data_IF_715243645985
#
_entry.id   IF_715243645985
#
_cell.length_a   1.000
_cell.length_b   1.000
_cell.length_c   1.000
_cell.angle_alpha   90.00
_cell.angle_beta   90.00
_cell.angle_gamma   90.00
#
_symmetry.space_group_name_H-M   'P 1'
#
loop_
_entity.id
_entity.type
_entity.pdbx_description
1 polymer ?
#
# COMPACT_ATOMS: atom_id res chain seq x y z
N UNK A 1 43.23 -32.00 -5.78
CA UNK A 1 42.71 -31.04 -7.04
C UNK A 1 40.93 -32.22 -7.12
N UNK A 2 39.97 -31.65 -7.00
CA UNK A 2 39.32 -30.34 -6.64
C UNK A 2 38.58 -30.38 -5.48
N UNK A 3 38.34 -29.05 -4.92
CA UNK A 3 37.49 -29.02 -4.06
C UNK A 3 36.06 -28.90 -4.89
N UNK A 4 34.88 -29.16 -4.28
CA UNK A 4 33.32 -28.71 -4.02
C UNK A 4 32.68 -28.81 -2.87
N UNK A 5 32.63 -27.18 -2.57
CA UNK A 5 31.61 -26.74 -1.54
C UNK A 5 30.53 -27.26 -2.13
N UNK A 6 29.10 -27.94 -1.66
CA UNK A 6 28.13 -27.38 -1.89
C UNK A 6 27.09 -27.31 -0.90
N UNK A 7 26.24 -26.21 -0.66
CA UNK A 7 25.15 -25.77 0.75
C UNK A 7 23.97 -27.01 -0.18
N UNK A 8 23.71 -27.95 1.21
CA UNK A 8 22.10 -28.03 0.76
C UNK A 8 21.75 -28.43 2.18
N UNK A 9 20.61 -27.37 2.65
CA UNK A 9 20.00 -26.70 4.16
C UNK A 9 19.03 -25.89 4.15
N UNK A 10 18.86 -25.35 3.33
CA UNK A 10 17.90 -23.85 3.52
C UNK A 10 16.91 -24.20 2.75
N UNK A 11 16.38 -25.11 1.46
CA UNK A 11 15.39 -25.64 1.31
C UNK A 11 13.94 -26.37 1.78
N UNK A 12 14.65 -27.13 2.29
CA UNK A 12 13.63 -27.99 3.05
C UNK A 12 12.78 -27.19 4.84
N UNK A 13 13.43 -26.36 5.00
CA UNK A 13 12.88 -25.80 6.10
C UNK A 13 11.61 -24.47 5.67
N UNK A 14 11.67 -24.78 4.05
CA UNK A 14 10.30 -23.76 3.33
C UNK A 14 9.35 -24.43 2.58
N UNK A 15 9.41 -25.60 3.29
CA UNK A 15 8.46 -26.76 2.10
C UNK A 15 7.55 -26.67 3.80
N UNK A 16 7.81 -26.96 5.04
CA UNK A 16 6.89 -27.78 5.77
C UNK A 16 6.05 -26.36 6.65
N UNK A 17 6.24 -24.86 6.29
CA UNK A 17 5.39 -23.85 6.79
C UNK A 17 4.37 -23.84 5.76
N UNK A 18 4.20 -24.22 4.76
CA UNK A 18 3.10 -23.68 3.80
C UNK A 18 2.24 -25.47 4.06
N UNK A 19 2.36 -26.07 4.50
CA UNK A 19 1.22 -26.99 5.20
C UNK A 19 -0.05 -27.34 6.06
N UNK A 20 0.08 -26.23 7.15
CA UNK A 20 -0.55 -25.70 7.66
C UNK A 20 -1.87 -25.01 7.59
N UNK A 21 -1.55 -24.43 7.07
CA UNK A 21 -2.90 -23.42 6.40
C UNK A 21 -4.09 -24.24 5.37
N UNK A 22 -3.96 -25.90 5.51
CA UNK A 22 -5.01 -25.92 4.20
C UNK A 22 -6.06 -26.64 4.66
N UNK A 23 -5.93 -26.66 5.96
CA UNK A 23 -7.36 -27.64 6.52
C UNK A 23 -8.01 -26.70 7.17
N UNK A 24 -8.95 -25.81 6.46
CA UNK A 24 -10.45 -25.25 6.94
C UNK A 24 -11.25 -24.17 6.13
N UNK A 25 -11.35 -24.52 5.14
CA UNK A 25 -12.56 -24.54 4.37
C UNK A 25 -13.12 -25.22 3.32
N UNK A 26 -13.51 -26.33 4.09
CA UNK A 26 -14.51 -27.17 3.46
C UNK A 26 -15.56 -27.40 4.28
N UNK A 27 -16.65 -25.86 3.75
CA UNK A 27 -17.76 -26.08 4.40
C UNK A 27 -18.81 -24.54 3.75
N UNK A 28 -19.59 -25.57 2.71
CA UNK A 28 -20.86 -24.71 2.42
C UNK A 28 -20.34 -23.75 0.54
N UNK A 29 -20.45 -24.26 0.17
CA UNK A 29 -20.70 -23.65 -1.79
C UNK A 29 -22.03 -23.19 -2.08
N UNK A 30 -23.05 -23.37 -1.47
CA UNK A 30 -24.22 -22.70 -1.86
C UNK A 30 -25.04 -21.60 -1.21
N UNK A 31 -24.18 -20.36 -1.25
CA UNK A 31 -24.95 -18.99 -0.19
C UNK A 31 -24.37 -17.53 -0.65
N UNK A 32 -23.50 -17.90 -1.38
CA UNK A 32 -22.79 -16.63 -2.39
C UNK A 32 -23.20 -15.82 -3.00
N UNK A 33 -23.80 -16.29 -4.40
CA UNK A 33 -24.42 -15.18 -5.57
C UNK A 33 -25.54 -14.79 -4.60
N UNK A 34 -26.77 -14.98 -4.23
CA UNK A 34 -27.67 -14.07 -3.38
C UNK A 34 -27.26 -13.17 -2.19
N UNK A 35 -26.27 -12.80 -1.97
CA UNK A 35 -25.85 -12.14 -1.02
C UNK A 35 -25.20 -10.68 -1.59
N UNK A 36 -24.40 -10.55 -2.79
CA UNK A 36 -23.91 -9.34 -3.35
C UNK A 36 -24.90 -8.88 -4.43
N UNK A 37 -26.65 -8.84 -4.41
CA UNK A 37 -27.27 -8.28 -5.25
C UNK A 37 -28.09 -7.18 -4.42
N UNK A 38 -27.19 -6.68 -3.04
CA UNK A 38 -27.49 -5.87 -2.38
C UNK A 38 -26.54 -4.53 -3.02
N UNK A 39 -27.82 -3.81 -3.81
CA UNK A 39 -27.32 -2.41 -4.36
C UNK A 39 -26.22 -1.84 -4.63
N UNK A 40 -24.98 -2.37 -5.45
CA UNK A 40 -23.73 -1.65 -5.31
C UNK A 40 -23.75 -0.18 -6.12
N UNK A 41 -23.47 0.81 -4.80
CA UNK A 41 -23.81 2.08 -5.36
C UNK A 41 -22.61 2.20 -6.19
N UNK A 42 -22.81 2.00 -7.51
CA UNK A 42 -22.10 2.34 -8.70
C UNK A 42 -21.24 4.08 -8.49
N UNK A 43 -22.38 4.83 -8.11
CA UNK A 43 -21.79 6.44 -7.82
C UNK A 43 -20.86 6.50 -6.95
N UNK A 44 -20.73 5.69 -5.73
CA UNK A 44 -20.06 5.56 -4.56
C UNK A 44 -18.76 4.48 -4.92
N UNK A 45 -18.28 4.19 -5.67
CA UNK A 45 -17.49 3.25 -6.54
C UNK A 45 -16.81 3.99 -7.27
N UNK A 46 -17.65 5.04 -8.38
CA UNK A 46 -17.51 6.14 -8.88
C UNK A 46 -16.31 7.03 -8.60
N UNK A 47 -16.46 7.24 -6.98
CA UNK A 47 -16.13 8.44 -6.34
C UNK A 47 -14.71 8.19 -5.97
N UNK A 48 -14.72 7.04 -5.54
CA UNK A 48 -13.46 6.30 -4.67
C UNK A 48 -12.61 6.00 -5.85
N UNK A 49 -12.97 5.29 -6.86
CA UNK A 49 -12.44 5.18 -8.30
C UNK A 49 -11.23 6.26 -8.34
N UNK A 50 -12.02 7.63 -8.01
CA UNK A 50 -11.50 9.02 -8.89
C UNK A 50 -10.11 9.74 -7.52
N UNK A 51 -11.01 9.47 -6.37
CA UNK A 51 -9.86 9.63 -5.26
C UNK A 51 -8.41 8.82 -5.56
N UNK A 52 -8.98 7.17 -5.90
CA UNK A 52 -7.66 6.60 -5.63
C UNK A 52 -6.79 6.65 -7.11
N UNK A 53 -7.53 6.81 -8.29
CA UNK A 53 -6.69 6.45 -9.28
C UNK A 53 -6.76 8.20 -9.99
N UNK A 54 -6.43 8.99 -9.18
CA UNK A 54 -6.61 10.54 -9.13
C UNK A 54 -5.42 10.91 -10.64
N UNK A 55 -4.78 10.04 -10.99
CA UNK A 55 -3.99 10.27 -11.89
C UNK A 55 -4.17 9.92 -13.31
N UNK A 56 -5.61 9.06 -13.12
CA UNK A 56 -5.75 8.06 -14.54
C UNK A 56 -6.65 9.11 -15.18
N UNK A 57 -7.11 9.06 -16.74
CA UNK A 57 -7.89 9.65 -17.43
C UNK A 57 -8.94 8.79 -17.01
N UNK A 58 -10.29 9.77 -17.76
CA UNK A 58 -11.50 9.36 -17.35
C UNK A 58 -11.73 7.90 -17.91
N UNK A 59 -11.83 7.80 -19.57
CA UNK A 59 -11.34 6.84 -19.93
C UNK A 59 -10.94 5.29 -19.53
N UNK A 60 -9.98 5.29 -18.33
CA UNK A 60 -9.08 4.36 -17.49
C UNK A 60 -9.86 4.32 -16.41
N UNK A 61 -10.87 4.88 -15.67
CA UNK A 61 -11.68 4.76 -14.70
C UNK A 61 -12.72 3.98 -15.04
N UNK A 62 -13.35 4.52 -16.19
CA UNK A 62 -14.65 3.79 -16.56
C UNK A 62 -14.48 2.73 -17.54
N UNK A 63 -13.03 2.34 -17.66
CA UNK A 63 -12.49 0.66 -18.21
C UNK A 63 -12.65 0.26 -16.34
N UNK A 64 -11.89 0.70 -15.39
CA UNK A 64 -12.23 -0.08 -14.06
C UNK A 64 -13.03 -0.42 -13.66
N UNK A 65 -14.09 0.71 -13.83
CA UNK A 65 -15.54 0.35 -13.39
C UNK A 65 -16.30 -0.68 -14.29
N UNK A 66 -16.44 -0.40 -15.55
CA UNK A 66 -16.96 -1.49 -16.35
C UNK A 66 -16.45 -3.02 -16.32
N UNK A 67 -15.14 -3.06 -16.17
CA UNK A 67 -14.26 -4.79 -16.05
C UNK A 67 -14.51 -5.05 -14.31
N UNK A 68 -14.96 -4.85 -13.76
CA UNK A 68 -15.72 -4.91 -12.32
C UNK A 68 -17.44 -5.40 -12.26
N UNK A 69 -17.98 -4.50 -13.47
CA UNK A 69 -19.46 -4.56 -13.42
C UNK A 69 -19.72 -6.06 -13.57
N UNK A 70 -19.05 -7.20 -14.07
CA UNK A 70 -19.53 -8.84 -15.08
C UNK A 70 -18.81 -9.60 -14.00
N UNK A 71 -17.47 -9.04 -13.07
CA UNK A 71 -16.46 -9.60 -12.77
C UNK A 71 -16.24 -9.34 -11.22
N UNK A 72 -16.93 -10.90 -10.34
CA UNK A 72 -16.61 -10.70 -9.03
C UNK A 72 -15.40 -10.56 -8.69
N UNK A 73 -14.43 -11.51 -9.04
CA UNK A 73 -13.00 -11.41 -8.17
C UNK A 73 -12.36 -10.37 -8.57
N UNK A 74 -12.77 -9.35 -10.22
CA UNK A 74 -12.11 -7.86 -9.99
C UNK A 74 -12.32 -6.96 -9.19
N UNK A 75 -14.11 -6.81 -9.09
CA UNK A 75 -14.40 -6.31 -7.86
C UNK A 75 -14.17 -6.26 -6.48
N UNK A 76 -13.66 -7.84 -5.88
CA UNK A 76 -13.21 -7.86 -4.92
C UNK A 76 -12.09 -7.21 -4.50
N UNK A 77 -10.96 -7.50 -5.53
CA UNK A 77 -9.61 -6.82 -5.86
C UNK A 77 -9.79 -5.34 -6.03
N UNK A 78 -10.47 -4.49 -6.54
CA UNK A 78 -10.85 -3.05 -6.50
C UNK A 78 -10.89 -2.71 -5.09
N UNK A 79 -12.20 -3.44 -4.62
CA UNK A 79 -12.25 -3.35 -3.07
C UNK A 79 -11.30 -3.41 -1.65
N UNK A 80 -10.45 -4.73 -2.07
CA UNK A 80 -9.59 -4.30 -1.51
C UNK A 80 -8.38 -3.42 -1.38
N UNK A 81 -8.17 -3.17 -2.81
CA UNK A 81 -7.16 -2.43 -3.28
C UNK A 81 -7.75 -0.64 -2.72
N UNK A 82 -9.04 -0.39 -2.20
CA UNK A 82 -9.26 0.88 -2.33
C UNK A 82 -9.22 1.09 -1.05
N UNK A 83 -9.66 0.00 -0.02
CA UNK A 83 -9.24 -0.41 1.14
C UNK A 83 -7.79 -0.05 1.64
N UNK A 84 -6.81 -0.56 0.68
CA UNK A 84 -5.36 -0.30 1.19
C UNK A 84 -4.62 1.12 0.67
N UNK A 85 -5.80 1.76 0.22
CA UNK A 85 -5.30 2.98 0.22
C UNK A 85 -5.74 3.85 1.25
N UNK A 86 -7.10 3.62 1.67
CA UNK A 86 -7.69 4.13 2.74
C UNK A 86 -6.53 4.09 3.97
N UNK A 87 -6.23 2.48 4.40
CA UNK A 87 -5.32 2.14 5.46
C UNK A 87 -4.10 3.50 5.26
N UNK A 88 -3.37 3.46 4.04
CA UNK A 88 -2.30 4.06 3.55
C UNK A 88 -1.99 5.39 3.93
N UNK A 89 -3.64 5.93 3.43
CA UNK A 89 -3.23 7.66 4.04
C UNK A 89 -3.60 7.78 5.73
N UNK A 90 -3.82 6.80 6.42
CA UNK A 90 -4.27 6.54 7.69
C UNK A 90 -2.68 6.84 8.65
N UNK A 91 -2.17 5.65 7.44
CA UNK A 91 -0.27 5.47 7.90
C UNK A 91 0.17 6.79 7.36
N UNK A 92 0.17 7.32 6.59
CA UNK A 92 0.83 8.72 6.51
C UNK A 92 0.64 9.74 6.79
N UNK A 93 -0.58 9.65 7.70
CA UNK A 93 -1.00 10.65 8.65
C UNK A 93 -0.42 10.66 9.75
N UNK A 94 -0.06 9.20 10.23
CA UNK A 94 0.54 8.74 11.55
C UNK A 94 2.31 9.16 11.17
N UNK A 95 2.79 9.01 10.33
CA UNK A 95 4.24 9.51 10.05
C UNK A 95 4.05 11.13 9.81
N UNK A 96 3.73 11.88 9.75
CA UNK A 96 3.36 12.98 9.93
C UNK A 96 2.99 13.58 10.90
N UNK A 97 2.47 12.99 12.04
CA UNK A 97 2.37 13.13 13.01
C UNK A 97 3.61 12.87 14.35
N UNK A 98 4.41 11.19 13.89
CA UNK A 98 5.59 11.18 14.54
C UNK A 98 6.38 12.01 14.51
N UNK A 99 6.87 12.51 13.02
CA UNK A 99 7.68 13.60 12.56
C UNK A 99 7.70 14.89 13.21
N UNK A 100 6.37 15.26 13.71
CA UNK A 100 6.05 16.68 14.51
C UNK A 100 6.44 16.72 15.72
N UNK A 101 6.07 15.24 16.01
CA UNK A 101 5.72 15.28 17.53
C UNK A 101 7.55 15.23 17.98
N UNK A 102 8.44 14.43 16.87
CA UNK A 102 10.36 14.51 16.95
C UNK A 102 10.84 15.76 17.03
N UNK A 103 9.98 16.64 16.38
CA UNK A 103 10.31 18.02 15.99
C UNK A 103 10.36 18.93 17.41
N UNK A 104 9.42 18.75 17.97
CA UNK A 104 9.05 19.21 18.99
C UNK A 104 9.86 18.67 20.42
N UNK A 105 10.29 17.47 20.18
CA UNK A 105 11.45 16.97 21.48
C UNK A 105 12.74 17.86 21.34
N UNK A 106 12.88 17.98 19.66
CA UNK A 106 14.73 18.04 19.04
C UNK A 106 14.52 20.02 19.45
N UNK A 107 13.31 20.81 19.37
CA UNK A 107 13.27 22.56 20.09
C UNK A 107 13.01 22.38 21.31
N UNK A 108 12.53 21.49 22.27
CA UNK A 108 12.74 21.89 23.58
C UNK A 108 14.34 21.06 24.09
N UNK A 109 14.79 20.75 23.22
CA UNK A 109 16.20 19.74 23.66
C UNK A 109 17.52 21.50 23.40
N UNK A 110 16.97 21.43 22.45
CA UNK A 110 17.88 22.01 21.59
C UNK A 110 18.01 24.00 21.10
N UNK A 111 16.69 24.71 22.08
CA UNK A 111 16.33 25.67 21.93
C UNK A 111 16.72 26.06 20.87
N UNK A 112 15.64 25.48 19.52
CA UNK A 112 15.31 25.70 18.10
C UNK A 112 14.98 26.95 17.60
N UNK A 113 14.87 28.20 16.76
CA UNK A 113 14.16 29.31 16.39
C UNK A 113 12.68 28.37 15.73
N UNK A 114 11.57 29.06 16.25
CA UNK A 114 10.29 28.43 15.58
C UNK A 114 10.32 28.35 13.86
N UNK A 115 10.42 29.51 13.65
CA UNK A 115 10.33 29.62 12.10
C UNK A 115 11.69 28.68 11.50
N UNK A 116 12.29 28.25 11.74
CA UNK A 116 13.37 27.26 11.54
C UNK A 116 12.69 25.69 11.66
N UNK A 117 12.09 25.73 12.33
CA UNK A 117 11.60 24.44 12.94
C UNK A 117 10.22 24.21 11.74
N UNK A 118 9.42 24.85 11.72
CA UNK A 118 8.33 25.37 10.60
C UNK A 118 9.06 25.14 9.60
N UNK A 119 9.75 26.12 8.95
CA UNK A 119 10.47 25.48 7.33
C UNK A 119 10.74 24.55 7.47
N UNK A 120 11.23 23.59 8.77
CA UNK A 120 12.20 22.04 8.19
C UNK A 120 10.75 21.14 8.14
N UNK A 121 9.68 21.49 9.03
CA UNK A 121 8.49 20.57 8.60
C UNK A 121 7.88 20.99 7.28
N UNK A 122 7.18 21.84 6.73
CA UNK A 122 7.02 22.29 5.27
C UNK A 122 7.47 21.24 5.01
N UNK A 123 9.16 21.62 4.52
CA UNK A 123 10.01 20.95 3.38
C UNK A 123 9.97 19.19 3.93
N UNK A 124 9.55 18.50 4.81
CA UNK A 124 9.53 17.61 4.92
C UNK A 124 8.18 16.71 4.87
N UNK A 125 6.99 17.49 4.94
CA UNK A 125 5.80 17.25 4.63
C UNK A 125 5.65 17.61 3.05
N UNK A 126 5.97 19.02 2.52
CA UNK A 126 6.38 18.40 1.13
C UNK A 126 6.78 17.36 0.35
N UNK A 127 8.12 16.82 1.31
CA UNK A 127 8.60 15.80 0.62
C UNK A 127 8.18 14.03 0.81
N UNK A 128 7.40 13.95 1.68
CA UNK A 128 6.43 13.06 1.66
C UNK A 128 5.59 12.82 1.59
N UNK A 129 4.73 14.05 0.92
CA UNK A 129 3.47 14.01 -0.08
C UNK A 129 3.82 13.83 -1.41
N UNK A 130 4.83 14.01 -2.16
CA UNK A 130 5.47 13.99 -3.34
C UNK A 130 5.58 12.73 -3.23
N UNK A 131 6.56 11.92 -2.43
CA UNK A 131 6.94 10.77 -2.60
C UNK A 131 5.97 9.65 -2.34
N UNK A 132 5.12 9.83 -1.50
CA UNK A 132 3.92 9.31 -1.34
C UNK A 132 2.94 8.68 -2.73
N UNK A 133 2.70 10.15 -3.20
CA UNK A 133 1.70 10.38 -4.44
C UNK A 133 2.90 9.62 -5.56
N UNK A 134 3.49 9.63 -5.75
CA UNK A 134 4.58 8.98 -7.00
C UNK A 134 4.41 7.42 -6.88
N UNK A 135 4.80 7.55 -5.49
CA UNK A 135 4.80 5.89 -5.29
C UNK A 135 3.13 4.88 -5.50
N UNK A 136 1.99 5.67 -5.18
CA UNK A 136 0.64 5.30 -5.39
C UNK A 136 0.28 5.64 -6.97
N UNK A 137 0.91 6.58 -7.44
CA UNK A 137 0.67 6.70 -9.14
C UNK A 137 1.15 5.00 -9.32
N UNK A 138 2.54 4.98 -9.06
CA UNK A 138 3.26 3.68 -9.62
C UNK A 138 2.31 2.62 -9.47
N UNK A 139 2.15 2.10 -8.31
CA UNK A 139 1.31 1.06 -7.91
C UNK A 139 0.26 0.91 -8.23
N UNK A 140 -0.86 1.93 -8.56
CA UNK A 140 -1.96 2.35 -9.16
C UNK A 140 -2.05 1.45 -10.45
N UNK A 141 -0.88 2.02 -11.33
CA UNK A 141 -0.79 1.28 -13.06
C UNK A 141 -0.38 0.01 -13.29
N UNK A 142 0.40 -0.24 -11.99
CA UNK A 142 0.45 -1.55 -12.08
C UNK A 142 -0.74 -2.78 -11.68
N UNK A 143 -1.41 -1.91 -10.52
CA UNK A 143 -2.86 -2.87 -10.44
C UNK A 143 -3.97 -2.78 -11.61
N UNK A 144 -4.09 -1.83 -12.43
CA UNK A 144 -4.45 -1.70 -13.63
C UNK A 144 -3.76 -2.20 -14.71
N UNK A 145 -2.24 -2.18 -14.94
CA UNK A 145 -2.36 -3.34 -15.68
C UNK A 145 -2.23 -5.26 -15.54
N UNK A 146 -2.11 -5.45 -14.31
CA UNK A 146 -1.99 -6.72 -13.92
C UNK A 146 -3.70 -7.02 -13.87
N UNK A 147 -4.41 -6.44 -12.86
CA UNK A 147 -5.54 -6.95 -12.35
C UNK A 147 -6.41 -6.42 -13.89
N UNK A 148 -6.74 -5.10 -14.24
CA UNK A 148 -7.64 -4.74 -15.17
C UNK A 148 -7.57 -5.35 -16.34
N UNK A 149 -6.46 -4.90 -16.97
CA UNK A 149 -5.93 -5.45 -18.48
C UNK A 149 -5.62 -6.64 -18.32
N UNK A 150 -4.07 -7.75 -18.01
CA UNK A 150 -4.07 -8.54 -18.30
C UNK A 150 -4.52 -10.11 -17.48
N UNK A 151 -5.60 -9.66 -16.70
CA UNK A 151 -6.26 -10.52 -15.90
C UNK A 151 -5.27 -11.74 -15.44
N UNK A 152 -4.34 -11.04 -14.71
CA UNK A 152 -3.78 -12.05 -13.21
C UNK A 152 -4.43 -12.79 -12.97
N UNK A 153 -3.84 -14.37 -12.84
CA UNK A 153 -4.30 -15.43 -12.41
C UNK A 153 -5.12 -14.94 -10.38
N UNK A 154 -6.53 -15.55 -10.38
CA UNK A 154 -7.22 -15.42 -9.26
C UNK A 154 -6.07 -16.20 -8.01
N UNK A 155 -5.52 -17.23 -8.36
CA UNK A 155 -4.22 -18.37 -7.45
C UNK A 155 -2.88 -16.42 -7.13
N UNK A 156 -2.68 -15.89 -8.26
CA UNK A 156 -2.21 -14.84 -7.19
C UNK A 156 -2.62 -13.25 -6.99
N UNK A 157 -3.43 -13.27 -6.97
CA UNK A 157 -4.57 -11.71 -6.31
C UNK A 157 -4.29 -11.99 -4.94
N UNK A 158 -4.19 -12.63 -4.18
CA UNK A 158 -3.94 -12.30 -2.47
C UNK A 158 -2.55 -12.17 -2.38
N UNK A 159 -1.53 -12.79 -3.54
CA UNK A 159 -0.04 -12.23 -3.57
C UNK A 159 0.25 -10.85 -3.91
N UNK A 160 -0.75 -10.42 -5.24
CA UNK A 160 -0.38 -9.20 -5.29
C UNK A 160 -0.58 -8.10 -4.23
N UNK A 161 -1.99 -8.13 -3.74
CA UNK A 161 -1.97 -7.55 -2.29
C UNK A 161 -1.47 -7.35 -1.55
N UNK A 162 -0.47 -8.50 -1.34
CA UNK A 162 0.12 -8.33 0.06
C UNK A 162 1.22 -7.93 -0.41
N UNK A 163 2.04 -7.81 -1.35
CA UNK A 163 2.74 -7.46 -1.75
C UNK A 163 3.04 -5.98 -1.90
N UNK A 164 2.12 -5.19 -2.47
CA UNK A 164 1.52 -4.22 -2.26
C UNK A 164 1.41 -3.26 -1.00
N UNK A 165 0.77 -4.26 0.12
CA UNK A 165 1.11 -3.68 1.60
C UNK A 165 2.19 -3.72 1.95
N UNK A 166 2.85 -4.94 1.89
CA UNK A 166 4.09 -5.06 2.51
C UNK A 166 4.70 -4.11 1.98
N UNK A 167 5.34 -4.04 0.70
CA UNK A 167 6.00 -2.65 0.06
C UNK A 167 5.53 -1.53 0.62
N UNK A 168 4.69 -1.07 1.08
CA UNK A 168 3.77 0.22 1.15
C UNK A 168 4.46 0.41 2.65
N UNK A 169 4.56 -0.60 3.64
CA UNK A 169 4.91 -0.66 4.91
C UNK A 169 6.08 -0.48 5.06
N UNK A 170 7.22 -1.02 4.00
CA UNK A 170 8.30 -1.09 4.21
C UNK A 170 8.58 0.40 4.01
N UNK A 171 8.10 0.93 2.70
CA UNK A 171 8.13 2.41 2.64
C UNK A 171 8.17 3.55 3.42
N UNK A 172 7.12 3.21 4.59
CA UNK A 172 6.91 4.36 5.67
C UNK A 172 7.40 3.89 6.57
N UNK A 173 8.19 2.98 7.01
CA UNK A 173 8.86 2.83 7.98
C UNK A 173 10.64 3.20 7.27
N UNK A 174 10.96 3.26 6.12
CA UNK A 174 11.85 4.24 5.52
C UNK A 174 11.90 5.23 5.56
N UNK A 175 10.37 6.14 4.83
CA UNK A 175 10.48 7.48 5.12
C UNK A 175 10.24 8.40 6.96
N UNK A 176 9.76 7.25 7.89
CA UNK A 176 10.19 7.54 9.14
C UNK A 176 11.39 8.03 9.68
N UNK A 177 12.14 7.07 9.12
CA UNK A 177 13.88 6.95 9.42
C UNK A 177 14.82 8.21 8.48
N UNK A 178 14.02 8.49 7.27
CA UNK A 178 14.88 9.27 6.46
C UNK A 178 14.30 11.00 7.28
N UNK A 179 12.99 10.96 7.91
CA UNK A 179 12.76 12.23 8.50
C UNK A 179 13.11 12.50 9.27
N UNK A 180 13.25 11.38 10.53
CA UNK A 180 14.22 11.61 11.67
C UNK A 180 15.79 12.08 11.15
N UNK A 181 16.18 11.38 10.57
CA UNK A 181 17.46 11.62 10.11
C UNK A 181 17.61 13.33 9.48
N UNK A 182 16.84 13.46 8.85
CA UNK A 182 16.94 15.06 8.09
C UNK A 182 16.60 16.20 8.81
N UNK A 183 16.01 15.90 9.98
CA UNK A 183 15.53 16.87 11.29
C UNK A 183 16.87 17.11 12.06
N UNK A 184 17.34 15.80 12.70
CA UNK A 184 18.51 15.90 13.32
C UNK A 184 19.54 16.50 12.23
N UNK A 185 19.56 16.22 10.98
CA UNK A 185 20.97 16.68 10.16
C UNK A 185 20.62 18.74 10.43
N UNK A 186 19.50 18.67 10.28
CA UNK A 186 18.74 20.29 10.11
C UNK A 186 18.72 21.14 10.99
N UNK A 187 18.89 20.08 12.51
CA UNK A 187 18.81 20.94 13.40
C UNK A 187 19.55 21.10 14.61
N UNK A 188 20.65 19.53 14.53
CA UNK A 188 22.24 19.89 15.14
C UNK A 188 23.32 20.13 14.74
N UNK A 189 22.94 20.81 13.24
CA UNK A 189 24.21 21.56 12.52
C UNK A 189 25.13 22.31 13.51
#
# INVERSE_FOLDING_TARGET
MTNEDGQEGAEDALAEITEDLYESSQGNRNTTEELFQSAYDQAELSEKCHIVFHSFTEEDINEIINSVNDNLFKREMLERWIQLHEDAAGKVQSLKEHLSFYLEKLKSLYDVDENIAEEQMEKINYTIDTTVRMTEEYHNKLFFYYIIKDNLPESDHERFINIGRNAFNAFIDELVTMGERKLNKCILN
#
